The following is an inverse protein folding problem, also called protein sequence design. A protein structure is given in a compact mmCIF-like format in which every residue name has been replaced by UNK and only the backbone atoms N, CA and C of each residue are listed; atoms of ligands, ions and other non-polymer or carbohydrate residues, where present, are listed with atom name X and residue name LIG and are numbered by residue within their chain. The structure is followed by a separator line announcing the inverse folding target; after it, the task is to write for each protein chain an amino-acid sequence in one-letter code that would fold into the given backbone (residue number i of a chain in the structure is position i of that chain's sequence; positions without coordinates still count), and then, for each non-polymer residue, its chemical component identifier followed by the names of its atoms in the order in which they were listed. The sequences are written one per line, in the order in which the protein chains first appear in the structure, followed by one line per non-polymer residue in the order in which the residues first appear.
data_IF_835097563630
#
_entry.id   IF_835097563630
#
_cell.length_a   1.000
_cell.length_b   1.000
_cell.length_c   1.000
_cell.angle_alpha   90.00
_cell.angle_beta   90.00
_cell.angle_gamma   90.00
#
_symmetry.space_group_name_H-M   'P 1'
#
loop_
_entity.id
_entity.type
_entity.pdbx_description
1 polymer ?
#
# COMPACT_ATOMS: atom_id res chain seq x y z
N UNK A 1 -44.12 11.01 6.35
CA UNK A 1 -43.10 11.77 5.82
C UNK A 1 -42.05 12.23 6.94
N UNK A 2 -42.43 12.76 8.09
CA UNK A 2 -41.72 13.06 8.89
C UNK A 2 -40.66 11.74 9.47
N UNK A 3 -41.81 10.63 9.44
CA UNK A 3 -40.68 9.38 9.92
C UNK A 3 -39.50 8.85 9.14
N UNK A 4 -40.35 9.14 7.96
CA UNK A 4 -38.81 8.70 6.66
C UNK A 4 -37.85 9.57 6.91
N UNK A 5 -37.69 11.08 6.96
CA UNK A 5 -36.85 12.00 7.42
C UNK A 5 -36.01 11.37 8.53
N UNK A 6 -36.54 10.92 9.71
CA UNK A 6 -35.82 10.55 11.12
C UNK A 6 -34.91 9.90 10.32
N UNK A 7 -35.69 8.66 10.14
CA UNK A 7 -34.63 7.22 9.75
C UNK A 7 -33.81 7.34 8.49
N UNK A 8 -33.84 8.17 7.58
CA UNK A 8 -32.88 8.78 6.90
C UNK A 8 -31.54 9.44 7.42
N UNK A 9 -31.86 10.45 8.30
CA UNK A 9 -30.92 11.01 9.04
C UNK A 9 -30.60 9.94 10.27
N UNK A 10 -30.67 8.94 10.73
CA UNK A 10 -30.17 8.13 11.42
C UNK A 10 -29.34 7.54 10.72
N UNK A 11 -30.02 6.80 10.01
CA UNK A 11 -28.95 6.07 8.61
C UNK A 11 -27.49 6.80 8.48
N UNK A 12 -27.83 8.18 7.81
CA UNK A 12 -27.16 9.05 7.74
C UNK A 12 -25.87 9.05 8.91
N UNK A 13 -26.13 9.43 9.52
CA UNK A 13 -25.30 9.84 11.44
C UNK A 13 -24.80 8.43 11.56
N UNK A 14 -25.34 7.35 11.68
CA UNK A 14 -24.50 6.26 11.06
C UNK A 14 -23.42 5.88 10.05
N UNK A 15 -24.02 6.16 9.46
CA UNK A 15 -22.99 5.66 8.58
C UNK A 15 -21.11 7.04 8.65
N UNK A 16 -21.74 8.47 8.61
CA UNK A 16 -20.64 9.31 9.07
C UNK A 16 -19.84 8.64 10.23
N UNK A 17 -20.59 7.85 11.27
CA UNK A 17 -19.84 7.59 12.87
C UNK A 17 -18.99 6.27 12.20
N UNK A 18 -19.59 5.55 11.46
CA UNK A 18 -18.67 4.26 10.59
C UNK A 18 -17.74 4.85 10.42
N UNK A 19 -17.48 5.73 8.94
CA UNK A 19 -16.57 6.63 8.61
C UNK A 19 -15.23 6.91 9.62
N UNK A 20 -15.87 7.95 10.50
CA UNK A 20 -15.15 7.94 11.53
C UNK A 20 -14.37 7.34 12.32
N UNK A 21 -15.08 5.94 12.48
CA UNK A 21 -14.17 4.47 13.39
C UNK A 21 -13.38 4.08 12.27
N UNK A 22 -13.81 3.98 10.97
CA UNK A 22 -12.58 3.10 10.10
C UNK A 22 -11.68 4.04 9.90
N UNK A 23 -11.58 5.37 9.76
CA UNK A 23 -10.21 6.07 9.77
C UNK A 23 -9.51 6.17 11.05
N UNK A 24 -10.29 6.57 12.23
CA UNK A 24 -9.38 6.36 13.40
C UNK A 24 -8.62 4.57 13.55
N UNK A 25 -9.33 4.00 12.91
CA UNK A 25 -8.62 2.33 12.89
C UNK A 25 -7.46 1.86 11.83
N UNK A 26 -7.25 2.65 10.62
CA UNK A 26 -6.56 3.12 9.63
C UNK A 26 -5.69 3.19 10.25
N UNK A 27 -5.75 4.74 11.21
CA UNK A 27 -4.54 5.84 11.40
C UNK A 27 -3.83 5.30 12.51
N UNK A 28 -4.23 4.14 13.33
CA UNK A 28 -4.15 2.91 14.13
C UNK A 28 -2.73 2.33 13.87
N UNK A 29 -3.41 1.27 12.45
CA UNK A 29 -2.33 0.76 11.87
C UNK A 29 -0.98 1.15 11.62
N UNK A 30 -0.04 -0.04 12.07
CA UNK A 30 1.53 0.57 12.22
C UNK A 30 1.75 0.22 10.44
N UNK A 31 2.55 1.63 10.36
CA UNK A 31 3.18 2.16 8.91
C UNK A 31 4.35 1.46 9.18
N UNK A 32 4.83 1.74 7.68
CA UNK A 32 6.19 1.34 7.35
C UNK A 32 6.98 2.79 7.47
N UNK A 33 8.17 2.91 8.17
CA UNK A 33 8.96 4.53 8.61
C UNK A 33 10.00 4.53 7.37
N UNK A 34 10.03 6.15 7.25
CA UNK A 34 10.81 6.14 6.10
C UNK A 34 11.50 7.44 6.59
N UNK A 35 12.89 8.08 6.17
CA UNK A 35 13.11 9.20 6.46
C UNK A 35 13.08 10.20 5.34
N UNK A 36 12.39 11.13 5.84
CA UNK A 36 13.16 12.73 4.84
C UNK A 36 14.09 13.16 4.27
N UNK A 37 14.54 12.48 3.31
CA UNK A 37 15.80 13.08 2.63
C UNK A 37 15.91 14.57 2.14
N UNK A 38 15.05 14.54 1.06
CA UNK A 38 14.65 16.07 0.77
C UNK A 38 12.84 16.23 -0.06
N UNK A 39 12.71 16.97 -0.19
CA UNK A 39 11.44 17.83 -0.72
C UNK A 39 11.89 18.58 -2.01
N UNK A 40 11.17 18.52 -2.79
CA UNK A 40 11.19 18.38 -4.31
C UNK A 40 9.66 19.27 -4.68
N UNK A 41 9.80 20.10 -5.97
CA UNK A 41 8.59 20.80 -6.39
C UNK A 41 7.34 19.85 -6.20
N UNK A 42 5.71 20.25 -6.15
CA UNK A 42 5.03 19.51 -6.83
C UNK A 42 4.76 18.80 -5.69
N UNK A 43 5.46 18.48 -4.33
CA UNK A 43 5.26 17.57 -3.27
C UNK A 43 5.45 16.68 -3.48
N UNK A 44 6.88 16.14 -3.88
CA UNK A 44 7.94 14.86 -4.47
C UNK A 44 8.88 14.90 -3.18
N UNK A 45 8.74 14.04 -2.59
CA UNK A 45 9.78 13.77 -1.94
C UNK A 45 10.26 12.60 -1.61
N UNK A 46 11.69 12.81 -1.49
CA UNK A 46 12.72 11.41 -1.67
C UNK A 46 13.06 10.99 0.19
N UNK A 47 13.08 9.71 -0.41
CA UNK A 47 12.90 9.13 1.07
C UNK A 47 13.89 7.90 0.67
N UNK A 48 14.23 7.84 2.43
CA UNK A 48 14.73 6.67 2.76
C UNK A 48 14.05 5.32 3.59
N UNK A 49 14.38 4.24 2.86
CA UNK A 49 13.73 2.97 3.52
C UNK A 49 14.77 2.35 3.91
N UNK A 50 14.76 1.94 5.46
CA UNK A 50 15.35 0.80 6.25
C UNK A 50 15.37 -0.34 5.09
N UNK A 51 16.07 -1.52 5.52
CA UNK A 51 15.36 -2.88 5.62
C UNK A 51 14.28 -3.33 6.07
N UNK A 52 13.09 -3.84 5.09
CA UNK A 52 11.83 -4.30 5.60
C UNK A 52 11.86 -5.86 5.37
N UNK A 53 10.92 -6.56 5.70
CA UNK A 53 10.34 -8.03 5.58
C UNK A 53 9.21 -7.47 5.12
N UNK A 54 9.30 -8.59 3.65
CA UNK A 54 7.97 -8.68 3.04
C UNK A 54 6.84 -9.83 2.87
N UNK A 55 5.64 -10.11 2.75
CA UNK A 55 5.02 -11.11 2.37
C UNK A 55 4.75 -10.70 1.32
N UNK A 56 5.14 -11.75 -0.08
CA UNK A 56 4.43 -11.15 -1.51
C UNK A 56 3.63 -12.59 -2.09
N UNK A 57 3.52 -11.98 -3.10
CA UNK A 57 2.80 -13.27 -4.12
C UNK A 57 2.82 -12.31 -5.61
N UNK A 58 2.95 -13.46 -6.61
CA UNK A 58 2.95 -12.41 -8.36
C UNK A 58 1.67 -12.95 -8.64
N UNK A 59 1.09 -11.76 -9.53
CA UNK A 59 -0.26 -11.89 -10.08
C UNK A 59 0.38 -11.89 -11.16
N UNK A 60 -0.47 -12.73 -12.45
CA UNK A 60 -0.66 -12.90 -13.87
C UNK A 60 -1.72 -11.78 -14.01
N UNK A 61 -1.30 -10.54 -14.03
CA UNK A 61 -2.44 -9.45 -14.57
C UNK A 61 -1.61 -8.11 -14.56
N UNK A 62 -2.04 -7.26 -15.09
CA UNK A 62 -1.57 -6.10 -15.63
C UNK A 62 -2.42 -4.66 -15.21
N UNK A 63 -3.75 -4.98 -14.29
CA UNK A 63 -4.51 -4.28 -14.00
C UNK A 63 -4.78 -3.61 -12.67
N UNK A 64 -4.82 -2.70 -11.79
CA UNK A 64 -5.01 -2.27 -10.74
C UNK A 64 -6.02 -3.45 -9.86
N UNK A 65 -7.07 -3.44 -10.73
CA UNK A 65 -8.43 -3.96 -9.99
C UNK A 65 -8.18 -5.37 -9.72
N UNK A 66 -7.45 -6.44 -10.86
CA UNK A 66 -6.94 -7.68 -11.05
C UNK A 66 -6.24 -7.63 -9.90
N UNK A 67 -4.85 -7.17 -9.75
CA UNK A 67 -4.07 -7.45 -9.03
C UNK A 67 -4.21 -6.65 -7.61
N UNK A 68 -5.31 -6.26 -7.36
CA UNK A 68 -5.80 -5.71 -5.68
C UNK A 68 -6.13 -6.71 -5.32
N UNK A 69 -7.18 -6.91 -6.34
CA UNK A 69 -8.28 -8.52 -5.54
C UNK A 69 -7.76 -9.71 -5.04
N UNK A 70 -6.99 -9.79 -5.92
CA UNK A 70 -6.16 -11.21 -6.20
C UNK A 70 -5.23 -11.83 -4.98
N UNK A 71 -4.28 -10.62 -5.30
CA UNK A 71 -3.19 -10.58 -4.34
C UNK A 71 -3.66 -9.97 -3.24
N UNK A 72 -4.36 -9.18 -2.51
CA UNK A 72 -5.22 -8.97 -1.51
C UNK A 72 -5.47 -10.19 -0.85
N UNK A 73 -6.60 -10.93 -1.51
CA UNK A 73 -6.97 -12.45 -0.74
C UNK A 73 -6.04 -13.27 -0.48
N UNK A 74 -4.77 -13.23 -1.77
CA UNK A 74 -3.99 -14.85 -0.98
C UNK A 74 -3.05 -13.92 0.33
N UNK A 75 -2.26 -12.76 -0.03
CA UNK A 75 -1.75 -12.02 1.43
C UNK A 75 -2.22 -12.07 2.64
N UNK A 76 -3.72 -11.81 2.44
CA UNK A 76 -4.29 -11.53 3.44
C UNK A 76 -5.00 -13.45 4.25
N UNK A 77 -5.23 -14.16 3.37
CA UNK A 77 -5.24 -15.21 3.91
C UNK A 77 -4.16 -15.91 4.67
N UNK A 78 -2.65 -15.77 4.25
CA UNK A 78 -1.36 -16.08 5.01
C UNK A 78 -1.65 -15.18 6.08
N UNK A 79 -1.95 -14.09 6.64
CA UNK A 79 -1.40 -13.03 8.03
C UNK A 79 -2.91 -13.80 8.77
N UNK A 80 -4.09 -13.83 8.36
CA UNK A 80 -5.32 -14.02 8.95
C UNK A 80 -5.33 -16.16 9.14
N UNK A 81 -4.33 -16.23 9.58
CA UNK A 81 -4.10 -17.74 9.86
C UNK A 81 -3.43 -18.91 8.86
N UNK A 82 -3.52 -18.91 7.40
CA UNK A 82 -3.11 -19.13 6.60
C UNK A 82 -1.87 -19.95 6.37
N UNK A 83 -1.05 -20.06 7.33
CA UNK A 83 0.05 -19.90 7.63
C UNK A 83 -0.14 -21.93 8.66
N UNK A 84 1.63 -21.79 8.93
CA UNK A 84 1.67 -23.12 9.79
C UNK A 84 1.69 -22.62 11.11
N UNK A 85 0.94 -22.91 11.86
CA UNK A 85 0.19 -22.67 13.48
C UNK A 85 -0.83 -22.06 13.31
N UNK A 86 -1.64 -21.72 12.87
CA UNK A 86 -2.82 -20.48 12.50
C UNK A 86 -2.66 -19.52 13.09
N UNK A 87 -1.42 -18.71 13.15
CA UNK A 87 -0.80 -17.73 13.93
C UNK A 87 -1.40 -16.31 12.88
N UNK A 88 -2.78 -15.62 13.72
CA UNK A 88 -2.40 -13.76 13.57
C UNK A 88 -1.49 -12.91 13.21
N UNK A 89 -1.14 -12.50 11.86
CA UNK A 89 0.12 -11.90 12.03
C UNK A 89 -1.07 -9.98 11.75
N UNK A 90 -0.47 -9.42 12.77
CA UNK A 90 -1.14 -7.71 12.02
C UNK A 90 -1.11 -7.05 10.93
N UNK A 91 -2.43 -6.36 10.69
CA UNK A 91 -2.24 -5.84 9.38
C UNK A 91 -1.22 -4.72 9.70
N UNK A 92 -0.07 -4.15 8.22
CA UNK A 92 0.11 -2.89 8.80
C UNK A 92 -0.53 -2.23 7.28
N UNK A 93 0.21 -0.96 7.05
CA UNK A 93 0.02 0.00 5.74
C UNK A 93 1.35 0.29 6.06
N UNK A 94 1.52 0.43 3.92
CA UNK A 94 0.74 0.26 2.89
C UNK A 94 1.01 -0.84 2.57
N UNK A 95 0.12 -1.08 1.38
CA UNK A 95 -0.07 -2.19 0.46
C UNK A 95 0.54 -1.85 -0.34
N UNK A 96 1.63 -2.38 -1.08
CA UNK A 96 2.51 -2.10 -2.29
C UNK A 96 2.38 -3.30 -3.20
N UNK A 97 1.91 -2.33 -4.81
CA UNK A 97 1.78 -3.04 -5.73
C UNK A 97 3.03 -2.46 -6.85
N UNK A 98 3.64 -3.18 -7.31
CA UNK A 98 4.08 -3.40 -8.69
C UNK A 98 3.64 -4.06 -9.83
N UNK A 99 3.79 -3.36 -11.04
CA UNK A 99 2.81 -3.06 -12.20
C UNK A 99 4.62 -3.29 -13.28
N UNK A 100 4.75 -5.02 -13.46
CA UNK A 100 5.90 -4.82 -14.40
C UNK A 100 5.12 -6.39 -15.48
N UNK A 101 5.87 -6.84 -16.03
CA UNK A 101 5.64 -8.33 -17.12
C UNK A 101 5.02 -9.11 -16.20
N UNK A 102 5.17 -9.45 -14.90
CA UNK A 102 4.66 -10.14 -13.55
C UNK A 102 4.60 -8.88 -12.62
N UNK A 103 3.24 -8.96 -12.21
CA UNK A 103 2.37 -8.06 -10.96
C UNK A 103 3.14 -8.53 -9.89
N UNK A 104 3.69 -7.98 -9.07
CA UNK A 104 3.31 -8.15 -7.70
C UNK A 104 2.83 -7.33 -6.56
N UNK A 105 2.46 -8.53 -5.54
CA UNK A 105 1.71 -7.62 -4.41
C UNK A 105 2.05 -8.19 -3.03
N UNK A 106 2.71 -7.15 -2.02
CA UNK A 106 3.23 -6.97 -1.05
C UNK A 106 2.63 -6.23 0.16
N UNK A 107 3.05 -7.36 1.68
CA UNK A 107 2.49 -6.74 2.03
C UNK A 107 3.76 -6.45 3.57
N UNK A 108 3.94 -5.38 3.85
CA UNK A 108 5.01 -5.39 4.98
C UNK A 108 4.70 -6.10 6.06
N UNK A 109 5.58 -6.74 6.74
CA UNK A 109 5.63 -7.47 7.90
C UNK A 109 5.88 -6.46 9.00
N UNK A 110 5.12 -7.09 9.85
CA UNK A 110 5.42 -5.59 11.99
C UNK A 110 6.49 -5.53 12.25
N UNK A 111 6.89 -4.82 12.16
CA UNK A 111 8.17 -4.32 12.87
C UNK A 111 8.68 -5.45 14.21
N UNK A 112 7.65 -5.89 14.62
CA UNK A 112 7.88 -6.94 15.98
C UNK A 112 8.49 -8.27 15.25
N UNK A 113 8.29 -8.55 14.21
CA UNK A 113 9.10 -9.46 13.37
C UNK A 113 10.82 -9.12 12.89
N UNK A 114 11.62 -9.66 13.15
CA UNK A 114 13.21 -8.92 13.10
C UNK A 114 13.91 -9.87 12.31
N UNK A 115 13.52 -11.31 11.41
CA UNK A 115 14.17 -11.73 10.38
C UNK A 115 12.86 -12.48 10.20
N UNK A 116 13.18 -13.14 8.89
CA UNK A 116 12.43 -13.77 8.33
C UNK A 116 11.81 -15.22 8.94
N UNK A 117 12.63 -15.93 9.65
CA UNK A 117 12.61 -16.98 10.17
C UNK A 117 11.50 -17.14 11.63
N UNK A 118 11.52 -16.02 11.85
CA UNK A 118 10.34 -15.65 12.82
C UNK A 118 9.23 -15.35 12.43
N UNK A 119 9.01 -15.43 11.14
CA UNK A 119 7.11 -15.28 10.89
C UNK A 119 7.17 -16.81 10.09
N UNK A 120 5.58 -17.53 10.49
CA UNK A 120 5.41 -18.65 10.42
C UNK A 120 5.58 -18.84 8.29
N UNK A 121 5.53 -20.28 8.41
CA UNK A 121 5.80 -20.41 6.75
C UNK A 121 4.29 -20.29 6.07
N UNK A 122 3.64 -19.93 5.32
CA UNK A 122 2.89 -19.62 4.44
C UNK A 122 2.19 -20.76 3.70
N UNK A 123 1.05 -21.02 4.05
CA UNK A 123 0.45 -22.69 3.70
C UNK A 123 0.01 -22.52 2.08
N UNK A 124 0.00 -21.53 1.63
CA UNK A 124 -0.47 -20.96 0.06
C UNK A 124 1.21 -20.70 -0.53
N UNK A 125 1.70 -21.78 -1.47
CA UNK A 125 3.30 -21.76 -1.73
C UNK A 125 2.77 -20.45 -3.33
N UNK A 126 2.12 -19.53 -3.09
CA UNK A 126 2.36 -19.12 -4.16
C UNK A 126 2.14 -17.39 -3.64
N UNK A 127 2.53 -17.44 -1.83
CA UNK A 127 2.74 -16.91 -1.21
C UNK A 127 4.55 -16.77 -0.45
N UNK A 128 5.10 -15.64 -0.65
CA UNK A 128 6.59 -16.10 -0.17
C UNK A 128 7.06 -14.85 0.91
N UNK A 129 8.08 -15.02 1.37
CA UNK A 129 8.44 -14.23 1.86
C UNK A 129 9.91 -13.28 1.79
N UNK A 130 10.27 -12.28 1.64
CA UNK A 130 11.67 -12.01 1.43
C UNK A 130 11.75 -10.92 2.23
N UNK A 131 13.26 -9.85 1.92
CA UNK A 131 14.16 -9.24 2.63
C UNK A 131 14.06 -8.30 1.59
N UNK A 132 13.42 -6.70 1.85
CA UNK A 132 13.25 -5.59 1.22
C UNK A 132 14.91 -4.62 1.45
N UNK A 133 15.53 -4.68 0.99
CA UNK A 133 16.58 -3.95 1.46
C UNK A 133 16.41 -2.42 1.29
N UNK A 134 17.36 -1.41 2.20
CA UNK A 134 17.20 -0.39 1.99
C UNK A 134 17.13 0.30 0.89
N UNK A 135 16.60 1.03 0.42
CA UNK A 135 16.72 1.72 -0.93
C UNK A 135 16.25 3.35 -0.57
N UNK A 136 16.45 4.09 -1.94
CA UNK A 136 15.81 5.78 -1.13
C UNK A 136 15.18 5.40 -2.96
N UNK A 137 13.82 6.35 -2.59
CA UNK A 137 12.71 6.29 -3.50
C UNK A 137 12.32 7.83 -3.72
N UNK A 138 11.71 8.32 -4.98
CA UNK A 138 11.08 9.29 -4.87
C UNK A 138 9.52 9.19 -4.53
N UNK A 139 9.04 9.37 -4.00
CA UNK A 139 7.45 9.68 -3.73
C UNK A 139 6.44 10.48 -3.96
N UNK A 140 5.56 10.34 -4.84
CA UNK A 140 4.24 11.21 -4.59
C UNK A 140 3.08 10.90 -3.65
N UNK A 141 2.34 11.68 -2.80
CA UNK A 141 1.28 11.61 -2.56
C UNK A 141 -0.15 11.72 -3.37
N UNK A 142 -1.04 11.15 -3.61
CA UNK A 142 -2.56 11.75 -3.97
C UNK A 142 -3.18 11.39 -3.20
N UNK A 143 -4.60 11.70 -3.26
CA UNK A 143 -5.91 11.10 -2.59
C UNK A 143 -6.84 10.89 -3.47
N UNK A 144 -8.22 10.29 -2.56
CA UNK A 144 -9.37 9.75 -3.58
C UNK A 144 -9.24 8.46 -3.86
N UNK A 145 -9.43 7.92 -5.11
CA UNK A 145 -9.98 6.48 -5.26
C UNK A 145 -8.45 5.94 -6.03
N UNK A 146 -7.85 5.16 -6.12
CA UNK A 146 -7.18 4.36 -7.18
C UNK A 146 -7.59 3.65 -8.38
N UNK A 147 -7.09 4.04 -9.41
CA UNK A 147 -7.37 3.80 -10.34
C UNK A 147 -6.22 3.37 -11.44
N UNK A 148 -6.15 2.70 -12.82
CA UNK A 148 -4.99 2.61 -13.48
C UNK A 148 -4.76 3.89 -14.19
N UNK A 149 -5.77 4.61 -14.64
CA UNK A 149 -5.55 5.84 -15.18
C UNK A 149 -5.31 6.57 -13.56
N UNK A 150 -5.51 7.17 -12.91
CA UNK A 150 -5.03 7.82 -11.73
C UNK A 150 -3.95 7.53 -11.44
N UNK A 151 -3.22 6.00 -11.64
CA UNK A 151 -2.21 5.56 -10.88
C UNK A 151 -1.04 6.28 -12.36
N UNK A 152 -1.25 5.88 -13.30
CA UNK A 152 -1.03 6.51 -15.01
C UNK A 152 -0.27 8.15 -14.91
N UNK A 153 -1.16 8.91 -14.15
CA UNK A 153 -1.40 9.87 -13.89
C UNK A 153 -0.37 10.64 -13.33
N UNK A 154 -0.34 10.15 -12.19
CA UNK A 154 0.62 10.55 -10.72
C UNK A 154 2.19 10.37 -11.18
N UNK A 155 2.58 8.99 -11.76
CA UNK A 155 3.77 8.20 -12.34
C UNK A 155 4.20 9.29 -13.01
N UNK A 156 3.66 10.27 -14.05
CA UNK A 156 3.62 10.97 -15.23
C UNK A 156 3.37 12.26 -14.22
N UNK A 157 3.57 12.73 -13.43
CA UNK A 157 3.49 14.28 -12.34
C UNK A 157 5.04 13.70 -11.87
N UNK A 158 5.15 12.42 -11.33
CA UNK A 158 6.15 12.17 -10.63
C UNK A 158 7.51 12.28 -11.53
N UNK A 159 7.61 11.44 -12.86
CA UNK A 159 8.60 11.78 -13.90
C UNK A 159 9.11 12.57 -14.32
N UNK A 160 8.02 13.83 -14.08
CA UNK A 160 8.36 15.13 -14.74
C UNK A 160 9.01 16.17 -14.09
N UNK A 161 8.79 15.48 -12.85
CA UNK A 161 9.49 16.37 -11.29
C UNK A 161 11.23 15.89 -11.65
N UNK A 162 11.41 14.61 -11.48
CA UNK A 162 12.53 14.42 -11.43
C UNK A 162 12.92 14.32 -12.70
N UNK A 163 12.45 14.35 -13.94
CA UNK A 163 13.03 14.67 -14.96
C UNK A 163 14.05 16.45 -14.92
N UNK A 164 13.08 17.02 -14.23
CA UNK A 164 13.37 18.36 -14.63
C UNK A 164 14.45 18.56 -13.51
N UNK A 165 14.66 18.03 -12.07
CA UNK A 165 15.53 17.92 -11.53
C UNK A 165 17.23 16.91 -11.83
N UNK A 166 17.23 16.60 -12.89
CA UNK A 166 18.32 15.64 -12.66
C UNK A 166 18.25 14.28 -12.38
N UNK A 167 16.98 14.08 -11.53
CA UNK A 167 17.33 12.81 -10.79
C UNK A 167 16.84 11.32 -11.89
N UNK A 168 18.27 10.58 -11.57
CA UNK A 168 17.94 9.34 -12.17
C UNK A 168 17.48 8.39 -11.11
N UNK A 169 16.35 7.62 -12.05
CA UNK A 169 15.49 6.62 -11.13
C UNK A 169 15.19 5.57 -12.17
N UNK A 170 15.51 4.01 -11.77
CA UNK A 170 14.49 2.37 -12.23
C UNK A 170 13.46 3.01 -12.74
N UNK A 171 12.91 3.32 -14.38
CA UNK A 171 11.97 3.27 -14.69
C UNK A 171 11.53 1.69 -14.91
N UNK A 172 11.67 0.29 -14.17
CA UNK A 172 10.96 -0.64 -14.27
C UNK A 172 10.92 -1.12 -12.67
N UNK A 173 10.85 0.01 -11.28
CA UNK A 173 10.64 -0.17 -10.30
C UNK A 173 9.78 0.67 -9.82
N UNK A 174 8.44 1.09 -10.45
CA UNK A 174 7.45 1.78 -10.07
C UNK A 174 6.89 0.79 -9.03
N UNK A 175 6.23 1.64 -8.01
CA UNK A 175 4.99 1.01 -7.37
C UNK A 175 4.05 1.79 -6.78
N UNK A 176 2.68 1.57 -6.77
CA UNK A 176 1.59 1.78 -6.00
C UNK A 176 1.69 1.65 -4.49
N UNK A 177 1.21 2.63 -3.91
CA UNK A 177 1.26 2.73 -2.09
C UNK A 177 -0.13 2.62 -2.12
N UNK A 178 -1.12 1.59 -1.32
CA UNK A 178 -2.14 1.61 -0.70
C UNK A 178 -2.61 1.64 0.69
N UNK A 179 -2.82 2.92 1.51
CA UNK A 179 -2.81 2.78 3.05
C UNK A 179 -4.62 2.31 3.32
N UNK A 180 -5.43 2.76 2.21
CA UNK A 180 -6.57 2.69 3.15
C UNK A 180 -7.10 1.50 3.19
N UNK A 181 -8.36 0.60 4.04
CA UNK A 181 -8.83 -0.21 3.42
C UNK A 181 -10.32 0.16 2.32
N UNK A 182 -10.71 -0.97 1.41
CA UNK A 182 -11.64 -0.91 0.33
C UNK A 182 -12.48 0.05 1.15
N UNK A 183 -13.11 -0.10 2.08
CA UNK A 183 -14.48 0.40 2.38
C UNK A 183 -14.66 2.14 3.18
N UNK A 184 -13.30 2.65 3.44
CA UNK A 184 -12.72 3.71 3.56
C UNK A 184 -13.22 4.53 2.55
N UNK A 185 -14.23 5.80 2.77
CA UNK A 185 -14.69 6.60 1.48
C UNK A 185 -13.81 7.58 1.41
N UNK A 186 -13.64 8.67 2.65
CA UNK A 186 -12.73 9.88 2.92
C UNK A 186 -11.48 9.31 3.12
N UNK A 187 -10.50 10.74 3.13
CA UNK A 187 -9.17 11.06 3.70
C UNK A 187 -8.46 10.33 3.19
N UNK A 188 -8.67 8.96 1.61
CA UNK A 188 -8.06 8.35 1.54
C UNK A 188 -6.33 8.94 1.10
N UNK A 189 -5.45 7.82 1.45
CA UNK A 189 -3.80 8.47 0.91
C UNK A 189 -3.60 6.96 0.15
N UNK A 190 -2.97 7.55 -0.84
CA UNK A 190 -2.11 6.85 -2.33
C UNK A 190 -0.67 7.19 -2.30
N UNK A 191 0.20 7.13 -2.58
CA UNK A 191 1.06 6.86 -3.34
C UNK A 191 1.91 6.33 -4.61
N UNK A 192 2.83 6.87 -5.37
CA UNK A 192 3.73 6.66 -6.49
C UNK A 192 5.32 6.56 -5.90
N UNK A 193 5.60 5.45 -5.99
CA UNK A 193 7.01 5.50 -5.77
C UNK A 193 7.81 4.89 -6.84
N UNK A 194 9.29 5.36 -6.86
CA UNK A 194 10.21 5.14 -7.60
C UNK A 194 11.49 5.04 -7.07
N UNK A 195 11.88 3.74 -7.34
CA UNK A 195 13.78 3.85 -6.68
C UNK A 195 14.68 4.47 -7.35
N UNK A 196 14.98 4.97 -6.89
CA UNK A 196 16.12 6.21 -7.55
C UNK A 196 17.72 5.39 -8.05
N UNK A 197 18.74 5.69 -8.82
CA UNK A 197 19.77 4.95 -9.20
C UNK A 197 21.05 5.70 -8.39
N UNK A 198 21.73 5.11 -7.93
CA UNK A 198 22.98 5.51 -7.03
C UNK A 198 23.85 6.47 -8.35
#
# INVERSE_FOLDING_TARGET
MKVVYIILILLFSGFVFSQIYVERSTNRTEQVDYKVVKKLSNGVEIRKYEDLIVAYTKISADNYGSVSSKGFRRIAGYIFGGNEGGESIAMTAPVQMNFADTSEMMFFMPKSYKTMDALPVPNDSTVRIKEMKERTVAAIVFKGWASDKTIDEQKTKLVKVLDAEGIAYDANDFAYLGYNPPYQMANRRNEIIVTLKE
#
